data_IF_743620098794
#
_entry.id   IF_743620098794
#
_cell.length_a   1.000
_cell.length_b   1.000
_cell.length_c   1.000
_cell.angle_alpha   90.00
_cell.angle_beta   90.00
_cell.angle_gamma   90.00
#
_symmetry.space_group_name_H-M   'P 1'
#
loop_
_entity.id
_entity.type
_entity.pdbx_description
1 polymer ?
#
# COMPACT_ATOMS: atom_id res chain seq x y z
N UNK A 1 22.13 1.16 -6.27
CA UNK A 1 20.82 1.01 -6.13
C UNK A 1 20.56 -0.35 -7.24
N UNK A 2 19.27 -0.93 -6.26
CA UNK A 2 18.81 -2.34 -7.45
C UNK A 2 19.46 -2.73 -8.58
N UNK A 3 19.59 -3.87 -9.17
CA UNK A 3 19.34 -4.13 -10.96
C UNK A 3 18.12 -4.25 -10.92
N UNK A 4 17.58 -5.01 -10.13
CA UNK A 4 16.23 -5.42 -10.44
C UNK A 4 15.31 -4.29 -10.13
N UNK A 5 14.10 -3.99 -11.17
CA UNK A 5 12.76 -2.94 -10.31
C UNK A 5 11.96 -4.59 -10.22
N UNK A 6 10.90 -4.02 -9.17
CA UNK A 6 9.98 -5.23 -8.91
C UNK A 6 8.90 -5.19 -9.63
N UNK A 7 8.20 -6.16 -9.79
CA UNK A 7 7.25 -6.24 -10.81
C UNK A 7 6.17 -5.33 -10.88
N UNK A 8 6.35 -4.95 -9.93
CA UNK A 8 4.68 -3.63 -9.59
C UNK A 8 5.19 -2.45 -10.08
N UNK A 9 6.38 -1.74 -9.97
CA UNK A 9 7.03 -1.18 -10.29
C UNK A 9 7.28 -1.13 -11.87
N UNK A 10 7.69 -2.06 -12.70
CA UNK A 10 7.83 -1.70 -13.76
C UNK A 10 6.52 -1.90 -14.89
N UNK A 11 5.40 -2.58 -14.35
CA UNK A 11 3.85 -2.65 -14.66
C UNK A 11 3.83 -0.96 -14.64
N UNK A 12 4.10 -0.29 -13.88
CA UNK A 12 3.66 1.44 -13.19
C UNK A 12 4.54 2.40 -14.60
N UNK A 13 5.66 1.61 -14.37
CA UNK A 13 6.82 2.42 -15.53
C UNK A 13 5.94 2.38 -17.18
N UNK A 14 6.16 0.81 -17.37
CA UNK A 14 5.20 0.32 -18.74
C UNK A 14 3.84 1.29 -18.77
N UNK A 15 3.34 1.39 -18.01
CA UNK A 15 1.89 2.12 -18.11
C UNK A 15 2.35 3.95 -18.12
N UNK A 16 3.44 4.33 -17.99
CA UNK A 16 4.00 5.91 -18.07
C UNK A 16 3.87 6.31 -17.02
N UNK A 17 4.06 5.65 -15.57
CA UNK A 17 4.40 6.35 -14.16
C UNK A 17 5.90 7.05 -14.21
N UNK A 18 6.13 8.20 -13.81
CA UNK A 18 7.30 8.30 -13.37
C UNK A 18 7.67 7.89 -11.90
N UNK A 19 9.05 7.68 -11.80
CA UNK A 19 9.42 7.19 -10.58
C UNK A 19 10.27 8.68 -9.97
N UNK A 20 9.40 9.25 -9.06
CA UNK A 20 9.98 10.63 -8.27
C UNK A 20 10.79 9.92 -7.43
N UNK A 21 10.77 9.14 -6.66
CA UNK A 21 12.33 8.49 -5.24
C UNK A 21 11.14 7.17 -4.42
N UNK A 22 12.10 7.23 -3.57
CA UNK A 22 11.79 6.40 -2.12
C UNK A 22 11.56 7.05 -0.95
N UNK A 23 10.60 6.41 -0.14
CA UNK A 23 10.35 6.98 1.08
C UNK A 23 10.85 6.34 2.23
N UNK A 24 11.19 7.49 3.03
CA UNK A 24 11.06 6.63 4.79
C UNK A 24 10.08 5.87 4.86
N UNK A 25 10.87 4.98 5.94
CA UNK A 25 9.83 3.65 6.34
C UNK A 25 11.04 3.32 7.87
N UNK A 26 10.06 2.41 9.04
CA UNK A 26 10.94 1.86 10.07
C UNK A 26 11.46 0.48 9.45
N UNK A 27 12.99 0.60 9.96
CA UNK A 27 13.70 -0.39 9.50
C UNK A 27 13.15 -1.81 9.13
N UNK A 28 13.19 -2.29 8.06
CA UNK A 28 12.48 -3.69 7.81
C UNK A 28 11.30 -3.82 8.31
N UNK A 29 10.67 -2.42 8.15
CA UNK A 29 8.95 -2.85 8.44
C UNK A 29 8.04 -3.03 9.92
N UNK A 30 9.58 -2.21 10.73
CA UNK A 30 9.57 -3.06 12.44
C UNK A 30 8.29 -3.03 12.97
N UNK A 31 7.79 -1.40 12.95
CA UNK A 31 6.49 -1.06 13.88
C UNK A 31 5.57 -0.43 12.64
N UNK A 32 4.46 -0.44 13.78
CA UNK A 32 3.44 0.18 12.78
C UNK A 32 2.91 1.77 13.66
N UNK A 33 3.95 2.23 13.87
CA UNK A 33 3.85 3.31 14.64
C UNK A 33 4.74 5.00 13.45
N UNK A 34 5.98 4.10 12.77
CA UNK A 34 6.62 4.68 11.65
C UNK A 34 7.77 5.52 11.91
N UNK A 35 8.46 5.38 13.18
CA UNK A 35 9.59 5.29 13.54
C UNK A 35 10.69 4.70 13.36
N UNK A 36 11.61 5.49 12.68
CA UNK A 36 12.88 5.17 12.10
C UNK A 36 14.25 5.48 12.97
N UNK A 37 14.80 4.90 14.07
CA UNK A 37 15.51 4.95 14.60
C UNK A 37 16.91 5.24 13.58
N UNK A 38 17.26 5.12 12.60
CA UNK A 38 18.51 5.93 11.92
C UNK A 38 18.75 7.03 12.38
N UNK A 39 19.80 7.36 12.25
CA UNK A 39 20.72 8.55 12.26
C UNK A 39 20.70 9.94 11.20
N UNK A 40 20.58 8.57 10.05
CA UNK A 40 20.71 9.40 8.72
C UNK A 40 19.15 9.34 8.12
N UNK A 41 18.44 8.61 8.37
CA UNK A 41 16.83 8.84 8.05
C UNK A 41 16.16 9.22 8.43
N UNK A 42 15.54 10.35 8.66
CA UNK A 42 14.17 10.66 9.60
C UNK A 42 12.88 10.05 9.73
N UNK A 43 12.37 9.93 11.02
CA UNK A 43 10.29 9.51 11.02
C UNK A 43 10.02 11.12 10.28
N UNK A 44 9.55 10.68 9.14
CA UNK A 44 8.47 11.38 9.02
C UNK A 44 7.27 12.23 10.07
N UNK A 45 6.96 13.02 10.50
CA UNK A 45 5.61 13.49 10.98
C UNK A 45 4.69 13.61 10.84
N UNK A 46 3.58 13.27 11.19
CA UNK A 46 2.16 13.25 10.89
C UNK A 46 2.08 14.57 10.76
N UNK A 47 1.12 14.45 8.93
CA UNK A 47 0.40 15.83 7.89
C UNK A 47 -0.49 16.54 8.89
N UNK A 48 -0.94 16.25 10.27
CA UNK A 48 -2.42 17.00 10.66
C UNK A 48 -1.27 17.46 12.21
N UNK A 49 -0.95 16.84 12.79
CA UNK A 49 -0.54 16.98 14.60
C UNK A 49 1.37 16.33 14.03
N UNK A 50 2.00 16.92 14.18
CA UNK A 50 3.85 17.19 14.58
C UNK A 50 4.13 16.16 15.73
N UNK A 51 3.03 16.43 16.72
CA UNK A 51 3.00 15.47 18.53
C UNK A 51 2.65 14.28 17.83
N UNK A 52 1.86 13.92 16.92
CA UNK A 52 1.41 12.13 16.88
C UNK A 52 2.42 11.82 15.73
N UNK A 53 2.37 10.15 15.79
CA UNK A 53 2.99 9.43 14.92
C UNK A 53 2.02 9.42 13.71
N UNK A 54 3.12 9.27 12.61
CA UNK A 54 2.56 9.08 10.90
C UNK A 54 1.84 8.11 10.95
N UNK A 55 2.63 6.88 11.85
CA UNK A 55 2.05 5.71 11.33
C UNK A 55 2.67 5.20 10.48
N UNK A 56 2.52 3.41 10.38
CA UNK A 56 3.75 2.45 9.60
C UNK A 56 3.24 1.26 9.12
N UNK A 57 4.08 0.35 8.87
CA UNK A 57 5.52 0.90 8.04
C UNK A 57 5.50 1.62 6.84
N UNK A 58 4.50 1.69 5.87
CA UNK A 58 4.49 2.77 5.09
C UNK A 58 4.39 4.46 4.93
N UNK A 59 5.25 4.52 6.15
CA UNK A 59 4.94 6.44 6.53
C UNK A 59 5.66 7.27 5.49
N UNK A 60 6.13 7.22 4.98
CA UNK A 60 7.14 7.69 3.96
C UNK A 60 5.81 8.29 2.86
N UNK A 61 4.98 6.73 2.10
CA UNK A 61 4.50 7.08 1.36
C UNK A 61 2.95 7.53 1.72
N UNK A 62 2.34 7.51 3.50
CA UNK A 62 1.05 7.91 3.65
C UNK A 62 1.82 9.35 3.78
N UNK A 63 2.55 10.09 3.87
CA UNK A 63 2.96 11.50 4.05
C UNK A 63 3.17 12.09 3.15
N UNK A 64 3.81 11.21 1.58
CA UNK A 64 4.20 12.22 0.73
C UNK A 64 2.71 12.31 -0.31
N UNK A 65 2.01 11.60 -0.26
CA UNK A 65 0.57 11.47 -0.92
C UNK A 65 -0.30 12.44 0.10
N UNK A 66 -0.50 12.54 1.14
CA UNK A 66 -1.23 13.35 2.36
C UNK A 66 -0.51 15.14 1.53
N UNK A 67 0.84 15.28 1.78
CA UNK A 67 1.13 16.30 1.22
C UNK A 67 0.78 16.94 -0.24
N UNK A 68 0.48 16.02 -1.30
CA UNK A 68 0.22 16.38 -2.18
C UNK A 68 1.63 16.11 -3.23
N UNK A 69 2.73 15.85 -2.87
CA UNK A 69 3.50 15.62 -3.53
C UNK A 69 3.64 14.78 -4.69
N UNK A 70 2.88 14.02 -4.50
CA UNK A 70 2.40 12.80 -5.72
C UNK A 70 1.44 12.15 -5.57
N UNK A 71 0.91 11.92 -6.54
CA UNK A 71 -0.91 11.62 -6.98
C UNK A 71 -1.04 10.25 -6.20
N UNK A 72 0.11 9.44 -5.92
CA UNK A 72 -0.01 7.98 -5.37
C UNK A 72 1.44 7.64 -5.13
N UNK A 73 1.74 6.28 -3.82
CA UNK A 73 2.98 5.29 -3.35
C UNK A 73 2.68 4.72 -3.27
N UNK A 74 3.46 3.62 -3.32
CA UNK A 74 3.23 1.96 -3.47
C UNK A 74 3.63 1.71 -2.17
N UNK A 75 3.22 0.80 -1.17
CA UNK A 75 3.32 0.35 0.11
C UNK A 75 3.36 -0.93 0.27
N UNK A 76 4.00 -1.31 1.15
CA UNK A 76 3.64 -3.06 1.90
C UNK A 76 2.57 -2.63 3.25
N UNK A 77 2.14 -4.31 3.06
CA UNK A 77 1.00 -4.39 4.16
C UNK A 77 1.03 -5.91 4.23
N UNK A 78 1.69 -6.40 5.77
CA UNK A 78 1.79 -7.53 6.18
C UNK A 78 0.71 -7.54 7.38
N UNK A 79 0.55 -6.49 8.68
CA UNK A 79 -0.10 -6.24 9.63
C UNK A 79 -0.77 -4.95 9.51
N UNK A 80 -1.47 -4.25 8.30
CA UNK A 80 -1.77 -3.08 8.44
C UNK A 80 -0.76 -2.21 7.99
N UNK A 81 0.57 -2.20 7.23
CA UNK A 81 1.48 -1.11 6.85
C UNK A 81 0.96 -0.32 6.04
N UNK A 82 0.02 -0.79 4.73
CA UNK A 82 -0.77 0.36 4.17
C UNK A 82 -1.72 0.98 4.96
N UNK A 83 -2.51 0.31 5.33
CA UNK A 83 -3.95 0.98 6.02
C UNK A 83 -3.85 1.40 7.44
N UNK A 84 -2.49 1.16 8.29
CA UNK A 84 -2.67 2.21 9.32
C UNK A 84 -1.72 3.70 9.20
N UNK A 85 -0.70 3.92 8.62
CA UNK A 85 -0.45 5.08 7.93
C UNK A 85 -0.69 6.05 6.97
N UNK A 86 -2.44 5.16 6.40
CA UNK A 86 -3.32 5.65 5.28
C UNK A 86 -4.58 6.33 6.32
N UNK A 87 -4.88 5.73 7.30
CA UNK A 87 -5.51 6.18 8.28
C UNK A 87 -5.39 7.02 8.98
N UNK A 88 -4.09 7.33 9.31
CA UNK A 88 -2.94 8.78 10.25
C UNK A 88 -3.20 9.73 9.53
N UNK A 89 -2.69 9.63 8.10
CA UNK A 89 -2.73 10.74 7.05
C UNK A 89 -3.76 10.95 6.38
N UNK A 90 -5.20 10.41 6.52
CA UNK A 90 -6.52 11.10 6.11
C UNK A 90 -5.95 10.73 4.47
N UNK A 91 -5.89 9.36 4.56
CA UNK A 91 -5.59 9.18 2.69
C UNK A 91 -6.27 7.86 2.32
N UNK A 92 -6.50 7.23 1.14
CA UNK A 92 -7.08 5.69 0.81
C UNK A 92 -5.38 4.96 0.71
N UNK A 93 -5.79 3.96 0.97
CA UNK A 93 -4.97 2.75 0.97
C UNK A 93 -5.64 1.42 1.11
N UNK A 94 -4.87 1.03 -0.55
CA UNK A 94 -5.37 -0.34 -0.04
C UNK A 94 -4.72 -1.56 -0.22
N UNK A 95 -5.07 -2.28 0.62
CA UNK A 95 -4.45 -3.58 0.97
C UNK A 95 -4.86 -5.01 0.00
N UNK A 96 -4.22 -5.27 -1.35
CA UNK A 96 -4.78 -6.35 -1.90
C UNK A 96 -5.13 -7.29 -1.57
N UNK A 97 -6.01 -8.13 -2.28
CA UNK A 97 -6.08 -9.93 -2.28
C UNK A 97 -4.44 -10.52 -2.11
N UNK A 98 -4.06 -10.77 -1.15
CA UNK A 98 -3.01 -12.16 -1.33
C UNK A 98 -2.79 -12.64 -2.62
N UNK A 99 -1.28 -12.45 -2.83
CA UNK A 99 -0.96 -12.34 -4.40
C UNK A 99 -1.13 -12.19 -5.18
N UNK A 100 -2.23 -10.80 -5.48
CA UNK A 100 -3.23 -10.35 -6.49
C UNK A 100 -1.90 -9.33 -7.15
N UNK A 101 -0.98 -8.92 -6.12
CA UNK A 101 0.12 -8.31 -6.72
C UNK A 101 1.81 -9.41 -6.39
N UNK A 102 2.39 -9.50 -7.63
CA UNK A 102 3.87 -10.64 -7.36
C UNK A 102 4.52 -9.88 -6.77
N UNK A 103 5.47 -9.96 -5.55
CA UNK A 103 6.47 -9.77 -5.24
C UNK A 103 7.82 -9.88 -5.64
N UNK A 104 8.12 -10.65 -6.99
CA UNK A 104 9.12 -10.52 -7.86
C UNK A 104 10.23 -9.63 -7.41
N UNK A 105 11.10 -9.04 -7.11
CA UNK A 105 11.80 -7.61 -7.20
C UNK A 105 12.30 -6.90 -6.04
N UNK A 106 10.67 -7.28 -5.38
CA UNK A 106 11.11 -6.63 -4.45
C UNK A 106 12.19 -7.36 -2.95
N UNK A 107 12.52 -6.81 -1.66
CA UNK A 107 13.56 -7.47 -0.87
C UNK A 107 13.37 -9.05 -0.90
N UNK A 108 14.14 -9.52 -0.90
CA UNK A 108 14.26 -11.26 -0.98
C UNK A 108 13.96 -11.59 0.42
N UNK A 109 14.00 -11.06 1.89
CA UNK A 109 13.64 -11.12 3.02
C UNK A 109 12.47 -11.74 3.29
N UNK A 110 11.56 -10.56 2.10
CA UNK A 110 10.26 -11.17 2.28
C UNK A 110 9.28 -11.46 0.34
N UNK A 111 10.36 -12.31 0.06
CA UNK A 111 9.72 -13.12 -1.13
C UNK A 111 8.48 -13.85 -0.66
N UNK A 112 8.73 -14.52 0.03
CA UNK A 112 8.03 -15.86 0.59
C UNK A 112 7.44 -15.53 1.89
N UNK A 113 6.92 -14.06 1.91
CA UNK A 113 5.91 -14.03 3.40
C UNK A 113 4.84 -14.31 3.35
N UNK A 114 3.85 -15.02 3.86
CA UNK A 114 2.49 -15.48 3.22
C UNK A 114 1.87 -14.30 3.55
N UNK A 115 1.78 -13.48 3.88
CA UNK A 115 0.44 -12.91 4.22
C UNK A 115 0.74 -11.30 3.76
N UNK A 116 2.35 -11.14 3.20
CA UNK A 116 2.70 -9.83 2.43
C UNK A 116 2.35 -9.18 1.46
N UNK A 117 1.61 -8.18 0.94
CA UNK A 117 1.34 -7.68 0.36
C UNK A 117 1.85 -6.63 -0.02
N UNK A 118 1.58 -5.82 -1.43
CA UNK A 118 2.10 -4.45 -1.99
C UNK A 118 1.12 -4.28 -2.55
N UNK A 119 0.47 -2.58 -2.45
CA UNK A 119 -0.65 -1.61 -2.61
C UNK A 119 -0.62 -0.51 -2.86
N UNK A 120 -1.08 0.27 -3.97
CA UNK A 120 -1.50 1.77 -3.35
C UNK A 120 -1.92 2.48 -2.25
N UNK A 121 -0.99 3.27 -1.91
CA UNK A 121 -1.68 4.69 -1.62
C UNK A 121 -2.22 5.90 -2.39
N UNK A 122 -2.95 6.35 -2.14
CA UNK A 122 -3.70 7.65 -2.98
C UNK A 122 -4.43 8.27 -2.27
N UNK A 123 -4.73 9.99 -3.01
CA UNK A 123 -5.03 10.90 -2.12
C UNK A 123 -7.25 10.76 -2.53
N UNK A 124 -7.29 9.48 -3.41
CA UNK A 124 -8.81 9.30 -3.84
C UNK A 124 -8.94 7.70 -4.12
N UNK A 125 -10.04 7.29 -3.87
CA UNK A 125 -10.59 6.00 -4.16
C UNK A 125 -10.55 5.51 -5.77
N UNK A 126 -10.38 6.66 -7.00
CA UNK A 126 -10.51 5.93 -8.20
C UNK A 126 -8.99 6.13 -8.30
N UNK A 127 -8.20 6.97 -8.09
CA UNK A 127 -6.26 6.71 -8.59
C UNK A 127 -6.09 5.51 -7.39
N UNK A 128 -6.18 5.13 -6.65
CA UNK A 128 -5.88 4.14 -5.62
C UNK A 128 -6.32 2.58 -6.33
N UNK A 129 -7.31 2.80 -7.35
CA UNK A 129 -8.29 1.86 -7.98
C UNK A 129 -7.84 1.50 -9.25
N UNK A 130 -6.94 2.59 -9.91
CA UNK A 130 -6.38 2.85 -11.25
C UNK A 130 -5.14 2.49 -11.30
N UNK A 131 -4.31 2.78 -10.34
CA UNK A 131 -3.21 2.29 -9.67
C UNK A 131 -3.00 0.75 -9.36
N UNK A 132 -4.00 0.26 -9.00
CA UNK A 132 -4.11 -1.20 -8.59
C UNK A 132 -4.43 -1.97 -9.71
N UNK A 133 -5.00 -1.36 -10.69
CA UNK A 133 -5.28 -2.57 -11.78
C UNK A 133 -4.36 -2.14 -12.55
N UNK A 134 -3.22 -0.85 -12.77
CA UNK A 134 -1.81 -0.98 -13.49
C UNK A 134 -0.84 -1.92 -13.03
N UNK A 135 -0.65 -1.94 -11.53
CA UNK A 135 0.32 -2.85 -10.65
C UNK A 135 0.11 -4.68 -10.76
N UNK A 136 -1.48 -4.46 -10.49
CA UNK A 136 -1.84 -5.90 -10.67
C UNK A 136 -1.72 -7.07 -11.68
N UNK A 137 -1.60 -8.16 -11.95
CA UNK A 137 -1.60 -9.20 -12.60
C UNK A 137 -0.74 -10.23 -12.56
N UNK A 138 -1.01 -11.63 -13.50
CA UNK A 138 -0.25 -12.72 -13.17
C UNK A 138 1.05 -12.43 -13.37
N UNK A 139 2.45 -12.80 -12.25
CA UNK A 139 3.32 -13.15 -12.77
C UNK A 139 3.83 -14.86 -12.82
N UNK A 140 4.16 -15.49 -13.85
CA UNK A 140 4.36 -16.82 -14.31
C UNK A 140 5.45 -17.26 -13.05
N UNK A 141 6.37 -16.67 -12.44
CA UNK A 141 7.82 -16.53 -11.93
C UNK A 141 7.85 -16.07 -10.50
N UNK A 142 6.35 -15.89 -9.98
CA UNK A 142 6.21 -15.63 -8.70
C UNK A 142 5.83 -17.03 -7.90
N UNK A 143 6.76 -17.42 -7.43
CA UNK A 143 6.60 -18.70 -6.35
C UNK A 143 5.04 -19.14 -5.58
N UNK A 144 4.54 -18.11 -5.02
CA UNK A 144 3.54 -18.43 -4.38
C UNK A 144 1.99 -16.86 -5.15
N UNK A 145 2.38 -17.23 -6.94
CA UNK A 145 1.54 -16.75 -7.50
C UNK A 145 0.26 -17.81 -7.43
N UNK A 146 -1.03 -17.36 -7.82
CA UNK A 146 -2.18 -17.77 -7.64
C UNK A 146 -3.01 -17.30 -8.46
N UNK A 147 -3.82 -18.35 -9.07
CA UNK A 147 -4.79 -18.21 -10.15
C UNK A 147 -6.00 -17.55 -9.52
N UNK A 148 -6.39 -16.29 -10.35
CA UNK A 148 -7.36 -14.97 -9.40
C UNK A 148 -8.14 -14.38 -10.88
N UNK A 149 -9.25 -14.20 -10.26
CA UNK A 149 -10.15 -13.46 -11.30
C UNK A 149 -9.54 -12.15 -11.84
N UNK A 150 -9.88 -12.67 -13.29
CA UNK A 150 -9.35 -11.33 -14.25
C UNK A 150 -9.63 -9.55 -13.28
N UNK A 151 -8.47 -9.12 -13.61
CA UNK A 151 -8.37 -7.73 -13.35
C UNK A 151 -9.88 -6.67 -14.21
N UNK A 152 -10.66 -6.23 -13.56
CA UNK A 152 -11.95 -5.81 -14.16
C UNK A 152 -11.85 -4.14 -13.07
N UNK A 153 -12.18 -3.57 -14.62
CA UNK A 153 -11.93 -2.22 -14.07
C UNK A 153 -13.53 -1.68 -13.11
N UNK A 154 -13.49 -0.85 -12.10
CA UNK A 154 -14.30 -0.72 -10.92
C UNK A 154 -15.26 0.12 -11.78
N UNK A 155 -16.77 -0.09 -11.81
CA UNK A 155 -17.71 0.43 -12.28
C UNK A 155 -18.41 1.34 -11.23
N UNK A 156 -17.71 2.95 -10.96
CA UNK A 156 -18.03 3.49 -9.73
C UNK A 156 -19.25 4.34 -9.53
N UNK A 157 -19.58 4.16 -11.31
CA UNK A 157 -21.42 5.13 -11.03
C UNK A 157 -22.69 3.96 -11.42
N UNK A 158 -22.28 2.74 -11.77
CA UNK A 158 -23.12 1.32 -11.73
C UNK A 158 -23.34 0.49 -11.03
N UNK A 159 -22.41 0.54 -10.13
CA UNK A 159 -22.48 -0.21 -8.50
C UNK A 159 -23.27 -0.01 -8.24
N UNK A 160 -24.61 -1.04 -7.59
CA UNK A 160 -25.38 -0.71 -6.64
C UNK A 160 -25.17 -1.07 -4.93
N UNK A 161 -24.77 -0.66 -4.46
CA UNK A 161 -24.94 -0.77 -3.16
C UNK A 161 -25.81 -1.46 -2.31
N UNK A 162 -27.05 -0.95 -2.79
CA UNK A 162 -28.40 -2.35 -2.25
C UNK A 162 -28.09 -3.29 -2.37
N UNK A 163 -27.65 -4.13 -3.17
CA UNK A 163 -27.17 -5.29 -3.63
C UNK A 163 -26.50 -5.67 -2.35
N UNK A 164 -25.36 -5.01 -1.89
CA UNK A 164 -24.02 -5.72 -0.93
C UNK A 164 -24.83 -6.04 0.41
N UNK A 165 -24.48 -6.73 0.78
CA UNK A 165 -24.92 -7.29 2.49
C UNK A 165 -23.70 -7.03 3.15
N UNK A 166 -23.59 -5.95 4.07
CA UNK A 166 -22.61 -5.92 5.37
C UNK A 166 -22.38 -6.20 6.09
N UNK A 167 -21.29 -6.99 6.72
CA UNK A 167 -21.71 -7.51 7.86
C UNK A 167 -20.70 -7.08 8.97
N UNK A 168 -21.73 -6.62 10.22
CA UNK A 168 -21.05 -6.18 11.02
C UNK A 168 -21.08 -7.37 12.18
N UNK A 169 -19.50 -6.78 13.20
CA UNK A 169 -19.23 -7.64 13.89
C UNK A 169 -19.03 -6.86 15.23
N UNK A 170 -19.99 -6.70 16.08
CA UNK A 170 -20.23 -5.73 17.16
C UNK A 170 -19.00 -6.08 18.03
N UNK A 171 -18.30 -7.14 18.58
CA UNK A 171 -17.61 -7.05 19.87
C UNK A 171 -15.94 -6.35 18.93
N UNK A 172 -15.89 -6.70 18.08
CA UNK A 172 -14.63 -6.02 17.05
C UNK A 172 -14.78 -4.04 16.73
N UNK A 173 -15.60 -3.93 17.04
CA UNK A 173 -15.99 -2.70 16.67
C UNK A 173 -16.42 -1.65 18.37
N UNK A 174 -16.87 -2.31 19.03
CA UNK A 174 -17.15 -1.61 20.36
C UNK A 174 -15.87 -1.57 21.11
N UNK A 175 -14.57 -2.03 20.93
CA UNK A 175 -13.53 -2.32 21.63
C UNK A 175 -13.20 -0.42 21.75
N UNK A 176 -13.27 -0.02 22.83
CA UNK A 176 -13.00 1.54 23.51
C UNK A 176 -11.35 1.20 23.85
N UNK A 177 -10.67 2.06 23.33
CA UNK A 177 -8.85 2.30 23.58
C UNK A 177 -9.15 3.60 24.11
#
# INVERSE_FOLDING_TARGET
MSEITSFCVQKLLDAGALLIGTTSMPQLGSNTVGVNPSKVLSSPKNVWDNERYAGGSSTGCGIVVALGLCPFAIGSDSLGSIRVPSGCSGIVGLRPTFSRVSLSGCSEIYNEHPYLTVGPMACCVRDAAIVYLMMAGPDENYNLGMDQPPLQPPNFMGFALSSVKFGYYKDYISVQF
#
